data_IF_262626255361
#
_entry.id   IF_262626255361
#
_cell.length_a   1.000
_cell.length_b   1.000
_cell.length_c   1.000
_cell.angle_alpha   90.00
_cell.angle_beta   90.00
_cell.angle_gamma   90.00
#
_symmetry.space_group_name_H-M   'P 1'
#
loop_
_entity.id
_entity.type
_entity.pdbx_description
1 polymer ?
#
# COMPACT_ATOMS: atom_id res chain seq x y z
N UNK A 1 -6.75 32.15 -10.26
CA UNK A 1 -6.70 30.51 -10.57
C UNK A 1 -8.07 29.93 -10.16
N UNK A 2 -8.84 29.40 -10.84
CA UNK A 2 -10.05 28.91 -10.32
C UNK A 2 -9.91 27.26 -9.83
N UNK A 3 -9.77 26.99 -8.73
CA UNK A 3 -9.32 25.64 -7.87
C UNK A 3 -10.59 24.70 -8.13
N UNK A 4 -11.12 24.14 -9.21
CA UNK A 4 -12.53 23.38 -8.62
C UNK A 4 -11.96 22.48 -7.68
N UNK A 5 -13.07 22.70 -6.64
CA UNK A 5 -13.50 21.49 -5.17
C UNK A 5 -14.45 20.86 -5.88
N UNK A 6 -14.35 19.72 -7.13
CA UNK A 6 -14.84 18.67 -7.17
C UNK A 6 -14.38 17.72 -6.13
N UNK A 7 -15.52 17.03 -5.77
CA UNK A 7 -15.40 15.95 -5.06
C UNK A 7 -14.23 15.21 -5.66
N UNK A 8 -12.79 15.11 -4.47
CA UNK A 8 -11.62 14.43 -4.78
C UNK A 8 -12.56 12.46 -4.33
N UNK A 9 -12.60 11.73 -5.94
CA UNK A 9 -13.26 10.18 -5.61
C UNK A 9 -11.82 9.50 -5.15
N UNK A 10 -11.71 8.50 -3.71
CA UNK A 10 -10.40 7.99 -4.00
C UNK A 10 -11.24 6.20 -4.57
N UNK A 11 -10.21 6.05 -5.31
CA UNK A 11 -9.78 4.89 -6.89
C UNK A 11 -9.25 3.99 -6.17
N UNK A 12 -9.27 2.85 -5.57
CA UNK A 12 -7.97 1.94 -5.60
C UNK A 12 -7.77 1.18 -6.67
N UNK A 13 -6.28 1.51 -6.66
CA UNK A 13 -5.81 0.87 -8.24
C UNK A 13 -5.35 -1.00 -7.72
N UNK A 14 -5.50 -1.83 -8.68
CA UNK A 14 -5.50 -3.00 -8.13
C UNK A 14 -4.74 -3.57 -7.09
N UNK A 15 -4.61 -4.80 -7.06
CA UNK A 15 -3.14 -5.51 -6.44
C UNK A 15 -2.02 -4.82 -6.76
N UNK A 16 -1.24 -5.23 -5.51
CA UNK A 16 0.40 -4.63 -5.77
C UNK A 16 0.69 -5.72 -4.74
N UNK A 17 2.28 -5.85 -5.00
CA UNK A 17 3.48 -6.71 -4.52
C UNK A 17 3.90 -5.33 -3.64
N UNK A 18 4.66 -5.91 -2.07
CA UNK A 18 4.84 -4.38 -0.85
C UNK A 18 6.24 -5.38 -1.05
N UNK A 19 7.36 -4.63 -1.79
CA UNK A 19 9.16 -5.15 -1.98
C UNK A 19 9.69 -4.63 -0.57
N UNK A 20 8.88 -3.77 0.39
CA UNK A 20 10.06 -2.77 1.42
C UNK A 20 8.98 -2.36 2.13
N UNK A 21 8.57 -1.89 3.50
CA UNK A 21 8.29 -1.36 5.13
C UNK A 21 9.57 -0.58 5.46
N UNK A 22 9.47 0.87 5.15
CA UNK A 22 10.31 1.58 6.11
C UNK A 22 9.91 2.32 7.54
N UNK A 23 10.57 2.62 7.80
CA UNK A 23 10.16 2.96 9.17
C UNK A 23 9.54 4.50 8.57
N UNK A 24 8.26 4.57 9.54
CA UNK A 24 7.40 6.06 9.80
C UNK A 24 6.42 5.84 8.31
N UNK A 25 5.80 4.56 8.14
CA UNK A 25 4.49 4.40 7.43
C UNK A 25 5.14 4.63 5.88
N UNK A 26 5.96 4.35 5.41
CA UNK A 26 6.59 4.00 4.23
C UNK A 26 6.33 2.95 3.59
N UNK A 27 5.53 2.59 2.36
CA UNK A 27 5.98 0.97 1.83
C UNK A 27 5.96 1.23 0.51
N UNK A 28 7.31 0.72 -0.11
CA UNK A 28 7.59 0.37 -1.61
C UNK A 28 6.67 -0.94 -2.35
N UNK A 29 6.04 -0.31 -3.13
CA UNK A 29 5.44 -1.33 -4.06
C UNK A 29 5.51 -1.37 -5.36
N UNK A 30 5.53 -3.03 -6.03
CA UNK A 30 6.33 -2.90 -7.28
C UNK A 30 5.79 -2.99 -8.26
N UNK A 31 5.74 -3.03 -9.31
CA UNK A 31 5.43 -2.87 -10.49
C UNK A 31 6.12 -3.73 -11.75
N UNK A 32 4.74 -4.67 -12.32
CA UNK A 32 5.17 -5.24 -13.33
C UNK A 32 5.60 -4.60 -14.58
N UNK A 33 5.21 -3.53 -15.08
CA UNK A 33 5.42 -2.81 -16.16
C UNK A 33 6.56 -1.83 -15.85
N UNK A 34 6.63 -1.63 -14.70
CA UNK A 34 7.26 -0.48 -14.31
C UNK A 34 8.71 -0.72 -13.14
N UNK A 35 9.12 1.11 -12.32
CA UNK A 35 9.76 1.37 -11.53
C UNK A 35 8.66 0.73 -10.33
N UNK A 36 9.48 0.54 -9.52
CA UNK A 36 8.68 0.32 -8.10
C UNK A 36 8.69 2.01 -7.68
N UNK A 37 7.13 1.98 -7.03
CA UNK A 37 7.39 3.42 -6.19
C UNK A 37 6.67 3.23 -5.08
N UNK A 38 7.03 4.37 -3.99
CA UNK A 38 6.79 4.72 -2.86
C UNK A 38 5.39 5.16 -2.71
N UNK A 39 4.70 4.92 -1.02
CA UNK A 39 3.62 5.22 -1.44
C UNK A 39 3.33 5.61 0.80
N UNK A 40 2.90 6.36 1.25
CA UNK A 40 2.45 6.27 2.58
C UNK A 40 1.18 5.03 2.88
N UNK A 41 1.65 4.44 3.91
CA UNK A 41 0.87 3.58 4.52
C UNK A 41 -0.43 3.55 4.45
N UNK A 42 -1.45 5.01 4.81
CA UNK A 42 -2.68 5.23 4.80
C UNK A 42 -3.47 5.32 3.07
N UNK A 43 -2.42 5.24 2.11
CA UNK A 43 -2.66 5.17 0.92
C UNK A 43 -2.44 3.26 0.72
N UNK A 44 -2.72 2.30 1.27
CA UNK A 44 -2.58 1.54 1.26
C UNK A 44 -3.77 0.58 1.88
N UNK A 45 -3.91 -0.77 0.94
CA UNK A 45 -5.08 -1.34 2.02
C UNK A 45 -5.05 -2.98 1.54
N UNK A 46 -5.31 -3.62 2.53
CA UNK A 46 -4.75 -5.16 2.79
C UNK A 46 -5.87 -5.96 1.32
N UNK A 47 -5.17 -6.48 -0.01
CA UNK A 47 -6.28 -6.94 -0.72
C UNK A 47 -6.40 -8.86 0.01
N UNK A 48 -7.84 -8.82 0.21
CA UNK A 48 -7.98 -10.31 0.55
C UNK A 48 -8.20 -11.35 -0.64
N UNK A 49 -8.32 -10.61 -1.90
CA UNK A 49 -8.88 -12.03 -2.86
C UNK A 49 -6.89 -12.54 -3.62
N UNK A 50 -7.78 -13.96 -3.47
CA UNK A 50 -6.57 -14.83 -3.99
C UNK A 50 -5.84 -15.37 -3.35
N UNK A 51 -5.25 -16.60 -3.73
CA UNK A 51 -4.44 -17.54 -2.95
C UNK A 51 -2.70 -16.96 -2.62
N UNK A 52 -2.94 -16.13 -1.76
CA UNK A 52 -1.72 -15.46 -1.68
C UNK A 52 -1.03 -16.35 -0.29
N UNK A 53 0.60 -16.45 -1.30
CA UNK A 53 1.26 -17.32 -0.27
C UNK A 53 1.37 -16.64 1.02
N UNK A 54 1.11 -17.45 2.41
CA UNK A 54 1.11 -17.01 3.86
C UNK A 54 2.48 -16.43 4.14
N UNK A 55 3.65 -16.71 3.96
CA UNK A 55 4.86 -16.29 3.74
C UNK A 55 5.13 -14.71 3.85
N UNK A 56 4.16 -14.15 3.28
CA UNK A 56 4.40 -12.44 3.34
C UNK A 56 3.63 -11.62 4.60
N UNK A 57 3.18 -12.57 5.08
CA UNK A 57 2.19 -12.15 6.01
C UNK A 57 2.47 -12.06 7.21
N UNK A 58 3.47 -12.78 7.76
CA UNK A 58 4.20 -12.73 8.74
C UNK A 58 5.24 -11.51 9.08
N UNK A 59 5.46 -10.95 8.03
CA UNK A 59 6.07 -9.53 7.93
C UNK A 59 5.34 -8.36 8.63
N UNK A 60 4.07 -8.20 8.18
CA UNK A 60 3.37 -7.41 8.08
C UNK A 60 2.50 -7.34 9.78
N UNK A 61 2.45 -8.52 10.16
CA UNK A 61 1.74 -8.83 11.46
C UNK A 61 2.23 -7.87 12.70
N UNK A 62 3.56 -7.40 12.77
CA UNK A 62 4.41 -6.75 13.96
C UNK A 62 4.01 -5.50 13.31
N UNK A 63 2.92 -4.48 13.28
CA UNK A 63 2.94 -3.66 14.12
C UNK A 63 3.03 -3.20 15.63
N UNK A 64 3.94 -2.99 16.12
CA UNK A 64 3.26 -2.76 17.41
C UNK A 64 2.09 -1.79 17.27
N UNK A 65 1.39 -2.08 18.04
CA UNK A 65 0.23 -1.43 18.87
C UNK A 65 1.00 -1.04 20.01
N UNK A 66 1.45 -0.54 20.26
CA UNK A 66 1.91 0.56 21.66
C UNK A 66 0.73 0.27 22.51
N UNK A 67 1.31 -0.26 23.81
CA UNK A 67 -0.45 -0.87 24.81
C UNK A 67 -0.93 0.31 25.14
#
# INVERSE_FOLDING_TARGET
LKILSEKLKTHWFGPFTITQVFLYGTVELSQPNGPNFKVNVHRVKHYFGGDIPFKVVADLHTFPMDK
#
